data_IF_614956249076
#
_entry.id   IF_614956249076
#
_cell.length_a   1.000
_cell.length_b   1.000
_cell.length_c   1.000
_cell.angle_alpha   90.00
_cell.angle_beta   90.00
_cell.angle_gamma   90.00
#
_symmetry.space_group_name_H-M   'P 1'
#
loop_
_entity.id
_entity.type
_entity.pdbx_description
1 polymer ?
#
# COMPACT_ATOMS: atom_id res chain seq x y z
N UNK A 1 -9.09 -27.39 -21.62
CA UNK A 1 -9.76 -26.32 -21.18
C UNK A 1 -8.87 -25.53 -20.17
N UNK A 2 -8.21 -24.36 -20.29
CA UNK A 2 -7.40 -23.58 -19.42
C UNK A 2 -8.76 -23.34 -18.08
N UNK A 3 -8.40 -23.94 -17.22
CA UNK A 3 -9.42 -23.42 -15.87
C UNK A 3 -8.41 -22.05 -15.78
N UNK A 4 -9.35 -20.87 -16.08
CA UNK A 4 -8.66 -20.01 -15.93
C UNK A 4 -9.08 -19.69 -14.02
N UNK A 5 -8.30 -19.77 -13.43
CA UNK A 5 -8.15 -19.67 -12.02
C UNK A 5 -8.60 -18.71 -11.66
N UNK A 6 -10.26 -18.13 -11.62
CA UNK A 6 -10.57 -17.17 -10.62
C UNK A 6 -10.57 -17.25 -9.31
N UNK A 7 -9.32 -17.15 -8.83
CA UNK A 7 -8.91 -17.37 -7.30
C UNK A 7 -9.32 -16.77 -6.38
N UNK A 8 -10.26 -15.80 -6.89
CA UNK A 8 -11.26 -15.39 -5.54
C UNK A 8 -12.73 -14.52 -6.21
N UNK A 9 -13.64 -14.96 -5.32
CA UNK A 9 -14.92 -14.33 -6.15
C UNK A 9 -14.91 -12.70 -5.61
N UNK A 10 -14.97 -12.04 -6.81
CA UNK A 10 -14.97 -10.31 -7.01
C UNK A 10 -15.81 -9.93 -5.75
N UNK A 11 -17.03 -10.51 -5.60
CA UNK A 11 -18.11 -10.09 -4.80
C UNK A 11 -17.71 -10.41 -3.48
N UNK A 12 -16.75 -11.08 -2.94
CA UNK A 12 -16.60 -11.41 -1.60
C UNK A 12 -15.26 -10.95 -1.59
N UNK A 13 -14.36 -10.03 -2.82
CA UNK A 13 -13.32 -9.60 -1.92
C UNK A 13 -13.45 -8.64 -1.37
N UNK A 14 -13.02 -8.42 -0.18
CA UNK A 14 -12.49 -7.00 0.65
C UNK A 14 -12.56 -5.99 -0.50
N UNK A 15 -12.69 -4.43 -0.22
CA UNK A 15 -12.15 -3.84 -1.01
C UNK A 15 -10.58 -3.32 -0.37
N UNK A 16 -9.76 -3.43 -1.92
CA UNK A 16 -8.48 -3.59 -1.29
C UNK A 16 -8.15 -2.41 -2.02
N UNK A 17 -7.12 -1.44 -1.30
CA UNK A 17 -6.23 -0.48 -1.87
C UNK A 17 -5.30 -0.56 -3.05
N UNK A 18 -5.18 0.43 -3.98
CA UNK A 18 -4.21 0.13 -4.96
C UNK A 18 -2.73 0.05 -4.36
N UNK A 19 -1.65 -0.61 -5.38
CA UNK A 19 -0.83 -0.94 -4.83
C UNK A 19 0.41 0.27 -5.29
N UNK A 20 1.21 1.27 -4.90
CA UNK A 20 2.04 2.32 -4.99
C UNK A 20 2.88 1.89 -6.21
N UNK A 21 2.45 3.19 -6.69
CA UNK A 21 3.26 3.16 -8.27
C UNK A 21 4.35 3.77 -8.30
N UNK A 22 5.51 3.51 -8.81
CA UNK A 22 6.76 4.57 -8.97
C UNK A 22 6.77 6.02 -9.27
N UNK A 23 5.21 6.18 -9.57
CA UNK A 23 5.04 7.45 -10.31
C UNK A 23 4.17 8.05 -9.24
N UNK A 24 4.20 7.74 -8.52
CA UNK A 24 3.48 8.59 -7.08
C UNK A 24 3.96 10.24 -6.30
N UNK A 25 5.14 10.18 -6.79
CA UNK A 25 6.13 11.46 -6.12
C UNK A 25 6.07 12.31 -6.95
N UNK A 26 5.85 11.64 -8.45
CA UNK A 26 6.36 13.18 -9.98
C UNK A 26 4.97 13.20 -10.31
N UNK A 27 3.73 12.52 -10.34
CA UNK A 27 2.82 13.11 -10.92
C UNK A 27 1.77 13.95 -10.06
N UNK A 28 0.78 14.35 -10.87
CA UNK A 28 0.36 16.04 -10.43
C UNK A 28 -0.43 15.34 -9.17
N UNK A 29 -1.23 16.48 -8.72
CA UNK A 29 -1.65 16.22 -6.98
C UNK A 29 -2.91 15.18 -6.96
N UNK A 30 -2.91 14.42 -6.14
CA UNK A 30 -4.03 13.90 -5.75
C UNK A 30 -5.53 14.47 -6.16
N UNK A 31 -6.39 13.45 -6.57
CA UNK A 31 -7.59 14.31 -7.29
C UNK A 31 -8.74 12.96 -6.49
N UNK A 32 -9.99 13.49 -6.11
CA UNK A 32 -10.91 12.37 -5.62
C UNK A 32 -11.28 11.43 -6.80
N UNK A 33 -10.86 10.04 -6.21
CA UNK A 33 -10.92 8.80 -7.18
C UNK A 33 -11.95 8.92 -8.09
N UNK A 34 -13.19 9.37 -8.09
CA UNK A 34 -14.44 9.32 -9.09
C UNK A 34 -13.74 10.27 -10.25
N UNK A 35 -13.47 11.21 -9.55
CA UNK A 35 -12.67 12.87 -10.68
C UNK A 35 -12.10 11.84 -11.61
N UNK A 36 -11.30 11.31 -10.92
CA UNK A 36 -10.10 10.40 -11.41
C UNK A 36 -10.38 9.38 -12.83
N UNK A 37 -11.47 8.82 -12.41
CA UNK A 37 -12.30 7.34 -13.48
C UNK A 37 -12.82 8.55 -14.54
N UNK A 38 -13.80 9.56 -14.10
CA UNK A 38 -14.53 10.64 -14.57
C UNK A 38 -13.56 10.89 -15.80
N UNK A 39 -12.16 10.77 -15.71
CA UNK A 39 -11.36 11.42 -16.62
C UNK A 39 -10.37 10.22 -17.25
N UNK A 40 -11.34 9.10 -17.28
CA UNK A 40 -10.23 7.93 -18.06
C UNK A 40 -9.49 7.04 -17.51
N UNK A 41 -8.86 7.55 -16.19
CA UNK A 41 -7.93 7.39 -15.62
C UNK A 41 -8.33 6.45 -14.66
N UNK A 42 -7.74 4.89 -14.25
CA UNK A 42 -7.28 4.41 -12.58
C UNK A 42 -7.40 5.46 -11.69
N UNK A 43 -8.02 5.34 -10.34
CA UNK A 43 -7.08 6.53 -9.31
C UNK A 43 -5.96 5.22 -8.58
N UNK A 44 -5.00 6.39 -7.82
CA UNK A 44 -3.68 6.20 -7.40
C UNK A 44 -3.55 5.97 -6.29
N UNK A 45 -2.82 4.78 -5.09
CA UNK A 45 -3.17 5.22 -3.83
C UNK A 45 -3.42 6.00 -3.29
N UNK A 46 -2.05 7.55 -3.89
CA UNK A 46 -2.36 8.64 -3.14
C UNK A 46 -3.75 9.11 -3.06
N UNK A 47 -4.63 9.19 -3.97
CA UNK A 47 -6.26 9.85 -4.35
C UNK A 47 -6.99 8.91 -3.43
N UNK A 48 -6.46 7.72 -3.46
CA UNK A 48 -7.83 6.59 -2.00
C UNK A 48 -7.18 7.46 -0.49
N UNK A 49 -5.93 7.40 -0.37
CA UNK A 49 -5.69 7.45 1.09
C UNK A 49 -5.92 9.35 1.33
N UNK A 50 -5.55 10.00 0.13
CA UNK A 50 -5.90 11.82 0.67
C UNK A 50 -7.46 11.82 0.81
N UNK A 51 -8.35 11.22 -0.32
CA UNK A 51 -9.88 11.66 -0.19
C UNK A 51 -10.82 10.23 0.28
N UNK A 52 -10.49 9.06 0.91
CA UNK A 52 -11.44 8.19 1.29
C UNK A 52 -11.20 7.86 2.25
N UNK A 53 -10.26 8.22 3.28
CA UNK A 53 -9.64 8.26 4.58
C UNK A 53 -10.43 8.97 5.62
N UNK A 54 -10.41 8.66 6.74
CA UNK A 54 -11.04 9.91 7.73
C UNK A 54 -9.84 10.09 8.63
N UNK A 55 -8.59 10.49 7.98
CA UNK A 55 -7.72 10.72 9.29
C UNK A 55 -6.99 11.68 8.50
N UNK A 56 -6.40 12.56 9.21
CA UNK A 56 -5.39 13.88 8.82
C UNK A 56 -3.90 13.47 9.32
N UNK A 57 -2.85 14.54 8.82
CA UNK A 57 -1.55 14.49 8.75
C UNK A 57 -1.38 14.61 10.31
N UNK A 58 -2.04 15.49 11.34
CA UNK A 58 -1.91 15.34 12.48
C UNK A 58 -2.11 14.31 13.82
N UNK A 59 -3.22 13.49 13.29
CA UNK A 59 -2.98 12.30 13.88
C UNK A 59 -2.03 11.45 14.00
N UNK A 60 -2.61 10.59 15.40
CA UNK A 60 -1.15 10.00 15.65
C UNK A 60 -1.43 8.43 16.19
N UNK A 61 -0.83 7.46 16.42
CA UNK A 61 -1.86 5.95 16.44
C UNK A 61 -1.78 5.96 18.06
N UNK A 62 -3.11 5.85 18.70
CA UNK A 62 -3.47 5.54 20.10
C UNK A 62 -2.08 4.69 21.05
N UNK A 63 -2.48 4.57 21.52
CA UNK A 63 -1.70 3.98 22.91
C UNK A 63 -1.91 3.21 22.98
N UNK A 64 -3.23 2.50 22.45
CA UNK A 64 -4.33 1.49 22.95
C UNK A 64 -4.10 0.43 22.34
N UNK A 65 -3.61 0.20 21.96
CA UNK A 65 -3.25 -1.52 20.85
C UNK A 65 -2.34 -1.52 19.77
N UNK A 66 -2.46 -3.03 19.18
CA UNK A 66 -1.70 -3.02 18.18
C UNK A 66 -2.03 -2.69 16.60
N UNK A 67 -3.21 -2.10 16.60
CA UNK A 67 -3.80 -1.81 15.31
C UNK A 67 -3.97 -0.01 15.43
N UNK A 68 -4.74 0.57 14.47
CA UNK A 68 -5.00 1.68 13.96
C UNK A 68 -6.31 2.08 14.08
N UNK A 69 -6.94 3.12 14.67
CA UNK A 69 -8.12 3.44 14.56
C UNK A 69 -8.95 3.24 13.26
N UNK A 70 -10.16 1.89 13.18
CA UNK A 70 -10.80 1.94 11.95
C UNK A 70 -11.71 2.35 11.47
N UNK A 71 -12.47 3.66 12.48
CA UNK A 71 -12.65 4.72 11.74
C UNK A 71 -11.77 5.19 10.70
N UNK A 72 -10.59 5.26 10.75
CA UNK A 72 -9.72 6.20 9.79
C UNK A 72 -10.10 5.66 8.31
N UNK A 73 -10.15 4.09 8.40
CA UNK A 73 -9.65 3.18 6.61
C UNK A 73 -11.57 3.16 6.25
N UNK A 74 -12.66 3.64 6.65
CA UNK A 74 -13.61 3.25 6.02
C UNK A 74 -14.08 1.78 5.19
N UNK A 75 -13.81 1.95 3.91
CA UNK A 75 -14.61 0.40 3.33
C UNK A 75 -13.11 -0.23 3.27
N UNK A 76 -11.71 0.20 3.67
CA UNK A 76 -10.52 -0.63 3.46
C UNK A 76 -10.51 -1.34 4.69
N UNK A 77 -11.25 -0.78 6.11
CA UNK A 77 -11.09 -1.32 7.33
C UNK A 77 -10.68 -2.99 7.71
N UNK A 78 -11.68 -3.64 7.07
CA UNK A 78 -11.31 -5.24 6.90
C UNK A 78 -9.97 -5.54 6.07
N UNK A 79 -9.21 -5.14 5.25
CA UNK A 79 -8.36 -5.38 4.55
C UNK A 79 -7.02 -4.64 5.49
N UNK A 80 -7.21 -3.69 6.29
CA UNK A 80 -6.29 -2.90 6.78
C UNK A 80 -6.08 -3.82 7.71
N UNK A 81 -7.34 -4.25 8.72
CA UNK A 81 -7.12 -5.01 10.10
C UNK A 81 -6.59 -6.41 9.96
N UNK A 82 -6.89 -6.95 8.75
CA UNK A 82 -6.33 -8.22 8.29
C UNK A 82 -4.37 -8.37 8.02
N UNK A 83 -3.78 -7.15 7.03
CA UNK A 83 -2.78 -6.58 6.66
C UNK A 83 -1.99 -6.35 8.55
N UNK A 84 -2.58 -5.49 9.32
CA UNK A 84 -1.81 -5.58 11.19
C UNK A 84 -1.66 -7.14 11.34
N UNK A 85 -2.33 -7.68 11.28
CA UNK A 85 -2.85 -9.27 11.90
C UNK A 85 -1.39 -9.92 11.03
N UNK A 86 -1.20 -10.02 9.98
CA UNK A 86 -0.44 -10.58 8.97
C UNK A 86 1.00 -9.55 9.19
N UNK A 87 0.95 -8.68 9.85
CA UNK A 87 2.28 -7.72 9.90
C UNK A 87 3.06 -7.68 11.61
N UNK A 88 1.65 -8.13 12.27
CA UNK A 88 2.06 -7.96 13.98
C UNK A 88 2.31 -6.13 14.34
N UNK A 89 1.95 -5.41 13.71
CA UNK A 89 1.82 -3.89 13.70
C UNK A 89 0.79 -2.94 12.92
N UNK A 90 0.84 -2.07 14.26
CA UNK A 90 -0.60 -0.97 13.24
C UNK A 90 -0.20 -0.58 12.38
N UNK A 91 -0.80 -0.03 11.69
CA UNK A 91 -1.11 0.40 10.15
C UNK A 91 -0.11 1.96 11.04
N UNK A 92 0.67 2.23 9.62
CA UNK A 92 1.29 3.85 10.01
C UNK A 92 0.12 5.11 9.20
N UNK A 93 0.21 6.18 10.47
CA UNK A 93 -0.89 6.92 9.57
C UNK A 93 -0.36 7.89 8.24
N UNK A 94 -1.62 7.02 7.27
CA UNK A 94 -1.65 7.45 5.81
C UNK A 94 -1.55 8.05 4.77
N UNK A 95 -1.64 9.57 5.49
CA UNK A 95 -1.06 10.84 4.96
C UNK A 95 -0.12 11.57 5.60
N UNK A 96 0.72 12.47 5.08
CA UNK A 96 1.49 13.33 5.77
C UNK A 96 1.36 14.70 4.89
N UNK A 97 2.15 16.26 5.55
CA UNK A 97 1.49 17.38 5.17
C UNK A 97 3.03 17.71 4.08
N UNK A 98 2.78 17.88 3.34
CA UNK A 98 3.88 18.54 2.07
C UNK A 98 4.59 19.74 2.32
N UNK A 99 6.01 20.35 1.52
CA UNK A 99 6.26 21.28 2.43
C UNK A 99 5.25 22.28 2.12
N UNK A 100 4.31 22.55 0.84
CA UNK A 100 3.72 23.62 0.63
C UNK A 100 1.97 23.43 1.50
N UNK A 101 1.88 22.50 2.36
CA UNK A 101 0.93 22.84 3.40
C UNK A 101 -0.37 21.25 2.49
N UNK A 102 -0.12 21.46 1.20
CA UNK A 102 -0.85 20.21 0.58
C UNK A 102 -0.64 18.65 1.57
N UNK A 103 -1.85 18.21 1.87
CA UNK A 103 -1.79 16.21 1.92
C UNK A 103 -0.90 15.38 1.01
N UNK A 104 -0.36 14.55 1.74
CA UNK A 104 0.29 13.59 0.33
C UNK A 104 0.29 11.86 0.91
N UNK A 105 0.46 11.27 0.32
CA UNK A 105 0.46 9.50 0.72
C UNK A 105 1.75 9.32 1.83
N UNK A 106 2.00 9.16 2.84
CA UNK A 106 2.79 8.97 3.85
C UNK A 106 3.81 7.93 3.02
N UNK A 107 4.69 8.27 3.02
CA UNK A 107 6.37 7.02 2.67
C UNK A 107 6.35 5.65 3.48
N UNK A 108 5.89 5.74 4.67
CA UNK A 108 6.08 4.96 5.61
C UNK A 108 4.35 3.99 5.65
N UNK A 109 3.66 4.71 5.38
CA UNK A 109 2.61 3.50 5.01
C UNK A 109 2.48 3.20 3.98
N UNK A 110 3.04 3.50 2.65
CA UNK A 110 3.56 2.77 1.45
C UNK A 110 4.45 1.34 1.61
N UNK A 111 5.76 1.82 2.54
CA UNK A 111 6.35 0.58 2.61
C UNK A 111 5.63 -0.39 3.41
N UNK A 112 4.70 0.09 4.87
CA UNK A 112 3.87 -0.98 4.85
C UNK A 112 2.91 -1.36 4.24
N UNK A 113 2.37 -0.93 3.70
CA UNK A 113 1.52 -2.03 2.80
C UNK A 113 2.51 -2.68 2.12
N UNK A 114 3.25 -2.19 1.67
CA UNK A 114 4.46 -2.90 0.75
C UNK A 114 4.52 -4.51 1.23
N UNK A 115 5.01 -4.39 2.58
CA UNK A 115 5.23 -5.26 3.43
C UNK A 115 6.43 -5.26 3.80
N UNK A 116 7.15 -4.38 3.94
CA UNK A 116 8.62 -3.77 3.77
C UNK A 116 8.51 -3.72 5.58
N UNK A 117 9.64 -3.64 6.10
CA UNK A 117 9.86 -3.58 8.06
C UNK A 117 10.41 -2.29 7.91
N UNK A 118 9.54 -1.44 9.06
CA UNK A 118 9.89 0.10 8.87
C UNK A 118 11.34 0.79 8.83
N UNK A 119 11.03 2.09 8.10
CA UNK A 119 12.80 2.05 7.96
C UNK A 119 13.63 1.44 6.87
N UNK A 120 12.89 0.44 6.38
CA UNK A 120 13.63 -0.33 4.78
C UNK A 120 14.36 0.59 3.83
N UNK A 121 13.32 1.86 3.17
CA UNK A 121 12.97 2.24 2.06
C UNK A 121 13.42 4.32 2.88
N UNK A 122 12.22 3.66 3.97
CA UNK A 122 11.88 5.46 4.61
C UNK A 122 13.13 6.25 5.80
N UNK A 123 14.12 5.06 6.04
CA UNK A 123 15.11 5.89 7.33
C UNK A 123 16.11 5.48 6.21
N UNK A 124 16.83 5.45 5.03
CA UNK A 124 17.47 5.70 4.09
C UNK A 124 18.39 7.21 3.82
N UNK A 125 19.22 7.37 4.43
CA UNK A 125 19.72 9.07 4.52
C UNK A 125 19.54 9.24 3.14
N UNK A 126 19.03 10.87 2.66
CA UNK A 126 19.66 12.03 1.78
C UNK A 126 18.37 11.10 0.26
N UNK A 127 17.18 10.78 0.90
CA UNK A 127 16.22 10.52 -0.13
C UNK A 127 14.78 11.59 0.02
N UNK A 128 14.77 11.92 -0.41
CA UNK A 128 13.60 12.72 -1.16
C UNK A 128 12.68 12.10 -0.73
N UNK A 129 11.15 12.78 -0.55
CA UNK A 129 9.76 12.06 -0.55
C UNK A 129 9.23 11.21 -1.98
N UNK A 130 9.62 11.80 -2.68
CA UNK A 130 9.54 11.08 -4.22
C UNK A 130 10.34 9.80 -4.27
N UNK A 131 11.21 10.06 -4.19
CA UNK A 131 12.55 9.17 -3.96
C UNK A 131 12.02 8.08 -3.16
N UNK A 132 11.56 8.26 -2.03
CA UNK A 132 10.92 7.07 -1.28
C UNK A 132 9.94 6.40 -1.91
N UNK A 133 8.73 7.01 -2.41
CA UNK A 133 7.42 6.32 -3.03
C UNK A 133 7.81 5.87 -4.36
N UNK A 134 9.05 6.46 -5.34
CA UNK A 134 9.87 5.93 -6.27
C UNK A 134 10.18 4.25 -6.06
N UNK A 135 10.76 3.99 -4.99
CA UNK A 135 11.63 2.77 -4.29
C UNK A 135 10.61 2.00 -3.84
N UNK A 136 9.85 2.28 -3.21
CA UNK A 136 8.25 1.63 -2.74
C UNK A 136 8.13 0.88 -4.06
N UNK A 137 7.69 1.50 -4.83
CA UNK A 137 6.38 1.49 -5.89
C UNK A 137 7.21 0.75 -6.86
N UNK A 138 8.36 0.54 -6.98
CA UNK A 138 8.67 -0.37 -7.79
C UNK A 138 9.51 -1.57 -7.18
N UNK A 139 9.01 -1.82 -6.01
CA UNK A 139 9.53 -3.32 -4.67
C UNK A 139 8.46 -3.73 -5.69
N UNK A 140 8.27 -5.00 -4.66
CA UNK A 140 7.67 -6.16 -4.53
C UNK A 140 6.81 -6.75 -3.10
N UNK A 141 5.87 -6.84 -2.83
CA UNK A 141 5.42 -7.68 -1.91
C UNK A 141 6.56 -8.30 -1.08
N UNK A 142 7.44 -9.05 -0.39
CA UNK A 142 8.45 -10.13 0.18
C UNK A 142 7.36 -10.95 0.29
N UNK A 143 6.54 -11.15 0.80
CA UNK A 143 5.89 -12.80 0.67
C UNK A 143 5.08 -12.63 -0.30
N UNK A 144 4.90 -12.50 -1.26
CA UNK A 144 4.45 -12.70 -2.60
C UNK A 144 5.67 -13.69 -3.26
N UNK A 145 6.39 -12.58 -3.14
CA UNK A 145 8.33 -12.59 -4.29
C UNK A 145 9.11 -14.00 -3.51
N UNK A 146 8.87 -14.42 -1.95
CA UNK A 146 9.27 -15.39 -1.27
C UNK A 146 8.21 -16.99 -2.15
N UNK A 147 6.71 -16.81 -1.91
CA UNK A 147 5.98 -17.56 -2.87
C UNK A 147 6.60 -17.98 -4.00
N UNK A 148 6.44 -16.90 -4.62
CA UNK A 148 7.18 -17.32 -6.33
C UNK A 148 8.64 -18.12 -6.40
N UNK A 149 9.56 -17.75 -5.64
CA UNK A 149 10.52 -18.31 -5.90
C UNK A 149 10.86 -19.23 -5.11
N UNK A 150 9.84 -20.05 -3.94
CA UNK A 150 9.65 -21.18 -3.29
C UNK A 150 9.25 -22.03 -4.70
N UNK A 151 8.18 -21.79 -5.17
CA UNK A 151 7.65 -22.63 -6.93
C UNK A 151 8.91 -22.56 -7.87
N UNK A 152 9.29 -21.64 -7.98
CA UNK A 152 9.96 -21.72 -9.48
C UNK A 152 11.31 -22.71 -8.96
N UNK A 153 11.97 -22.53 -7.29
CA UNK A 153 12.74 -23.31 -6.69
C UNK A 153 12.94 -25.05 -7.06
N UNK A 154 10.93 -25.12 -6.65
CA UNK A 154 10.67 -26.32 -6.97
C UNK A 154 10.82 -27.20 -8.13
N UNK A 155 10.35 -25.99 -9.47
CA UNK A 155 10.68 -26.53 -10.93
C UNK A 155 11.79 -26.64 -11.18
N UNK A 156 13.18 -25.79 -10.53
CA UNK A 156 14.11 -26.15 -11.21
C UNK A 156 14.91 -27.75 -10.66
N UNK A 157 14.57 -28.00 -8.99
CA UNK A 157 15.10 -29.39 -8.77
C UNK A 157 14.22 -30.26 -9.65
N UNK A 158 13.48 -30.21 -9.75
CA UNK A 158 12.49 -31.63 -10.51
C UNK A 158 12.79 -31.50 -12.05
N UNK A 159 13.57 -30.59 -12.84
CA UNK A 159 14.36 -30.82 -14.05
C UNK A 159 15.67 -31.27 -14.23
N UNK A 160 16.47 -31.72 -12.53
CA UNK A 160 17.84 -31.73 -12.44
C UNK A 160 17.77 -33.44 -12.50
N UNK A 161 16.42 -34.16 -12.39
CA UNK A 161 16.24 -35.51 -11.87
C UNK A 161 15.92 -36.31 -13.74
#
# INVERSE_FOLDING_TARGET
MTAIARLFPRDRADVLFKTPTANLGRNGSAQHPDKRKAGGHGPTLEDEVVFLLNVTPEDELPDDGPHSPAEWWGPFARAVYRWELIRQTAAPVPVVRGPRGGVKLSPDFAEWLMGLDPGWVTSVPGLTHAEKLERIGNGVVPHQAFYAFRELKKTLDARED
#
